data_IF_205719442951
#
_entry.id   IF_205719442951
#
_cell.length_a   1.000
_cell.length_b   1.000
_cell.length_c   1.000
_cell.angle_alpha   90.00
_cell.angle_beta   90.00
_cell.angle_gamma   90.00
#
_symmetry.space_group_name_H-M   'P 1'
#
loop_
_entity.id
_entity.type
_entity.pdbx_description
1 polymer ?
#
# COMPACT_ATOMS: atom_id res chain seq x y z
N UNK A 1 -22.35 -5.18 0.95
CA UNK A 1 -21.03 -5.83 1.04
C UNK A 1 -20.16 -5.44 1.91
N UNK A 2 -19.82 -3.82 2.27
CA UNK A 2 -19.00 -3.20 2.72
C UNK A 2 -19.50 -1.98 4.63
N UNK A 3 -20.97 -2.78 4.59
CA UNK A 3 -21.89 -2.02 5.78
C UNK A 3 -21.47 -2.21 7.07
N UNK A 4 -20.40 -2.26 8.19
CA UNK A 4 -19.89 -2.82 9.48
C UNK A 4 -21.09 -2.87 10.31
N UNK A 5 -22.08 -1.46 10.31
CA UNK A 5 -23.01 -1.52 11.58
C UNK A 5 -23.54 0.08 11.35
N UNK A 6 -23.99 0.85 12.34
CA UNK A 6 -24.47 2.19 12.95
C UNK A 6 -23.68 2.66 13.88
N UNK A 7 -23.17 4.01 13.71
CA UNK A 7 -22.62 4.46 15.17
C UNK A 7 -23.54 4.75 16.12
N UNK A 8 -24.68 5.28 15.85
CA UNK A 8 -25.34 5.16 16.61
C UNK A 8 -26.05 3.95 17.61
N UNK A 9 -25.94 2.88 17.47
CA UNK A 9 -26.23 2.06 18.17
C UNK A 9 -24.97 0.47 18.29
N UNK A 10 -23.85 1.22 17.60
CA UNK A 10 -22.52 0.40 18.20
C UNK A 10 -21.14 0.80 18.28
N UNK A 11 -20.85 0.93 19.35
CA UNK A 11 -19.54 1.65 19.48
C UNK A 11 -18.60 1.62 18.58
N UNK A 12 -17.80 2.64 18.30
CA UNK A 12 -16.91 2.76 17.29
C UNK A 12 -15.58 1.66 17.32
N UNK A 13 -15.10 1.53 18.37
CA UNK A 13 -14.46 0.54 18.70
C UNK A 13 -14.84 -1.02 18.69
N UNK A 14 -16.05 -1.19 18.45
CA UNK A 14 -16.69 -2.80 18.25
C UNK A 14 -16.57 -2.77 16.56
N UNK A 15 -16.80 -1.35 16.03
CA UNK A 15 -17.03 -1.83 14.85
C UNK A 15 -15.21 -1.88 13.86
N UNK A 16 -14.48 -0.53 14.06
CA UNK A 16 -13.13 -0.60 14.02
C UNK A 16 -12.09 -2.32 14.62
N UNK A 17 -12.44 -2.88 15.52
CA UNK A 17 -12.26 -4.43 15.82
C UNK A 17 -12.59 -5.22 15.83
N UNK A 18 -14.08 -4.88 14.65
CA UNK A 18 -14.15 -6.05 14.47
C UNK A 18 -13.78 -6.95 13.16
N UNK A 19 -13.90 -8.63 13.57
CA UNK A 19 -13.57 -9.20 12.64
C UNK A 19 -13.32 -9.19 11.16
N UNK A 20 -14.53 -8.32 10.61
CA UNK A 20 -14.71 -8.03 9.63
C UNK A 20 -13.63 -6.84 8.98
N UNK A 21 -13.31 -6.01 9.62
CA UNK A 21 -12.58 -4.51 9.38
C UNK A 21 -11.21 -5.32 9.43
N UNK A 22 -10.62 -6.19 10.91
CA UNK A 22 -9.48 -6.79 11.01
C UNK A 22 -9.08 -7.79 9.27
N UNK A 23 -9.99 -8.09 8.68
CA UNK A 23 -9.93 -9.01 7.45
C UNK A 23 -9.83 -8.58 6.71
N UNK A 24 -10.46 -7.20 6.32
CA UNK A 24 -10.35 -6.20 5.62
C UNK A 24 -9.48 -5.31 5.44
N UNK A 25 -8.50 -5.21 6.52
CA UNK A 25 -7.41 -4.30 7.05
C UNK A 25 -5.90 -4.99 6.68
N UNK A 26 -6.17 -6.50 6.54
CA UNK A 26 -5.14 -7.12 6.31
C UNK A 26 -4.83 -8.00 5.09
N UNK A 27 -6.02 -7.70 4.34
CA UNK A 27 -5.87 -7.58 2.74
C UNK A 27 -4.69 -7.27 2.12
N UNK A 28 -4.86 -6.00 2.71
CA UNK A 28 -4.08 -4.97 1.81
C UNK A 28 -2.15 -5.90 1.70
N UNK A 29 -1.98 -6.22 2.78
CA UNK A 29 -0.57 -7.12 3.09
C UNK A 29 -0.72 -8.60 2.66
N UNK A 30 -1.62 -8.99 3.19
CA UNK A 30 -2.10 -10.67 2.65
C UNK A 30 -1.84 -10.94 1.40
N UNK A 31 -2.64 -9.53 0.72
CA UNK A 31 -2.68 -10.03 -1.07
C UNK A 31 -1.56 -10.03 -1.96
N UNK A 32 -0.51 -9.11 -1.23
CA UNK A 32 0.60 -8.64 -1.89
C UNK A 32 1.27 -10.19 -2.94
N UNK A 33 1.90 -9.72 -4.20
CA UNK A 33 2.14 -10.93 -5.12
C UNK A 33 3.85 -10.91 -4.33
N UNK A 34 4.34 -12.32 -4.89
CA UNK A 34 5.83 -12.16 -4.44
C UNK A 34 6.69 -11.59 -5.00
N UNK A 35 6.24 -10.74 -6.18
CA UNK A 35 7.06 -10.07 -6.90
C UNK A 35 6.79 -8.41 -5.99
N UNK A 36 5.78 -8.14 -5.49
CA UNK A 36 5.71 -7.50 -4.17
C UNK A 36 6.54 -7.23 -3.19
N UNK A 37 6.23 -8.44 -2.65
CA UNK A 37 7.04 -9.19 -1.55
C UNK A 37 8.84 -8.75 -1.44
N UNK A 38 9.41 -9.52 -2.92
CA UNK A 38 11.10 -9.18 -3.20
C UNK A 38 11.52 -7.86 -3.24
N UNK A 39 10.32 -6.78 -3.60
CA UNK A 39 10.86 -5.67 -4.11
C UNK A 39 11.23 -4.97 -2.98
N UNK A 40 12.37 -4.01 -3.40
CA UNK A 40 13.34 -2.99 -2.89
C UNK A 40 12.78 -2.08 -2.22
N UNK A 41 11.50 -1.59 -2.97
CA UNK A 41 10.12 -0.18 -2.63
C UNK A 41 9.42 -0.39 -1.41
N UNK A 42 9.26 -1.77 -1.29
CA UNK A 42 8.10 -2.34 -0.84
C UNK A 42 7.70 -1.62 0.34
N UNK A 43 8.45 -0.80 1.60
CA UNK A 43 8.47 -0.72 2.13
C UNK A 43 7.82 1.12 2.27
N UNK A 44 7.87 1.53 1.22
CA UNK A 44 7.73 2.83 0.97
C UNK A 44 5.89 3.15 0.30
N UNK A 45 5.65 1.72 -0.99
CA UNK A 45 4.34 1.58 -1.60
C UNK A 45 3.40 0.46 -0.71
N UNK A 46 3.95 -0.23 0.10
CA UNK A 46 3.16 -1.20 0.79
C UNK A 46 2.07 -1.81 -0.26
N UNK A 47 2.46 -1.84 -1.53
CA UNK A 47 2.09 -2.60 -2.34
C UNK A 47 0.79 -1.69 -2.79
N UNK A 48 0.43 -0.31 -2.57
CA UNK A 48 -0.86 0.69 -2.66
C UNK A 48 -1.79 0.21 -2.63
N UNK A 49 -2.95 0.86 -2.98
CA UNK A 49 -4.42 0.64 -3.03
C UNK A 49 -4.85 -0.67 -3.14
N UNK A 50 -5.14 -1.66 -2.83
CA UNK A 50 -6.03 -2.83 -3.08
C UNK A 50 -6.84 -2.66 -4.60
N UNK A 51 -7.70 -1.69 -4.32
CA UNK A 51 -8.60 -1.43 -5.44
C UNK A 51 -7.82 -1.44 -6.88
N UNK A 52 -6.67 -1.04 -6.92
CA UNK A 52 -6.10 -0.99 -8.23
C UNK A 52 -4.83 -1.34 -8.59
N UNK A 53 -5.11 -2.65 -7.76
CA UNK A 53 -4.39 -3.74 -8.28
C UNK A 53 -4.64 -4.70 -8.79
N UNK A 54 -5.20 -4.52 -10.26
CA UNK A 54 -6.11 -5.39 -11.55
C UNK A 54 -4.59 -5.90 -12.54
N UNK A 55 -3.36 -5.60 -12.68
CA UNK A 55 -2.48 -5.69 -13.13
C UNK A 55 -1.91 -7.17 -12.55
N UNK A 56 -1.10 -7.93 -13.94
CA UNK A 56 -0.29 -9.22 -13.29
C UNK A 56 1.20 -8.84 -13.42
N UNK A 57 1.62 -9.46 -12.88
CA UNK A 57 3.23 -9.17 -12.06
C UNK A 57 3.95 -10.37 -13.66
N UNK A 58 5.10 -9.73 -13.81
CA UNK A 58 5.68 -10.03 -15.28
C UNK A 58 5.55 -11.74 -15.02
N UNK A 59 5.82 -12.36 -13.56
CA UNK A 59 5.90 -13.97 -13.70
C UNK A 59 4.16 -14.40 -13.82
N UNK A 60 3.31 -13.62 -14.07
CA UNK A 60 1.43 -13.74 -14.09
C UNK A 60 1.11 -14.10 -12.86
N UNK A 61 1.79 -13.27 -11.55
CA UNK A 61 0.46 -13.49 -10.49
C UNK A 61 0.01 -12.38 -10.49
N UNK A 62 -1.27 -12.53 -10.27
CA UNK A 62 -2.62 -10.90 -10.48
C UNK A 62 -2.61 -9.92 -9.25
N UNK A 63 -2.54 -8.77 -8.69
CA UNK A 63 -2.02 -8.10 -7.68
C UNK A 63 -1.34 -6.95 -7.95
N UNK A 64 -0.85 -7.11 -9.01
CA UNK A 64 0.06 -6.04 -8.95
C UNK A 64 -0.65 -4.49 -9.09
N UNK A 65 -0.31 -3.72 -8.56
CA UNK A 65 -0.96 -2.50 -8.64
C UNK A 65 -0.39 -1.60 -9.84
N UNK A 66 -1.55 -0.59 -10.76
CA UNK A 66 -1.38 -0.17 -12.44
C UNK A 66 -0.02 0.71 -12.30
N UNK A 67 0.72 1.52 -11.22
CA UNK A 67 1.39 3.07 -11.21
C UNK A 67 2.44 1.53 -11.00
N UNK A 68 2.98 0.88 -10.75
CA UNK A 68 4.04 -0.03 -9.79
C UNK A 68 4.86 0.31 -10.70
N UNK A 69 5.39 0.48 -11.95
CA UNK A 69 6.19 0.63 -13.15
C UNK A 69 7.02 1.51 -12.98
N UNK A 70 5.80 2.74 -12.22
CA UNK A 70 5.98 4.63 -12.83
C UNK A 70 6.66 4.72 -10.88
N UNK A 71 5.83 3.96 -10.39
CA UNK A 71 6.22 4.34 -8.84
C UNK A 71 8.13 3.50 -8.47
N UNK A 72 8.25 2.55 -8.78
CA UNK A 72 9.69 1.73 -9.42
C UNK A 72 10.37 3.16 -9.73
N UNK A 73 10.19 3.65 -10.78
CA UNK A 73 11.03 4.71 -11.04
C UNK A 73 11.09 6.11 -10.48
N UNK A 74 10.16 6.67 -10.12
CA UNK A 74 10.05 7.61 -8.64
C UNK A 74 10.89 7.39 -7.57
N UNK A 75 10.71 6.15 -6.89
CA UNK A 75 11.48 5.64 -5.55
C UNK A 75 12.97 5.59 -6.20
N UNK A 76 13.06 5.44 -7.39
CA UNK A 76 14.96 4.87 -7.82
C UNK A 76 15.07 6.62 -7.67
N UNK A 77 14.83 7.16 -7.98
CA UNK A 77 15.35 9.11 -8.10
C UNK A 77 15.00 9.50 -7.11
N UNK A 78 14.05 9.33 -6.24
CA UNK A 78 13.78 9.94 -4.97
C UNK A 78 14.76 9.25 -4.06
N UNK A 79 14.94 8.40 -3.63
CA UNK A 79 15.99 7.23 -3.02
C UNK A 79 17.66 8.45 -3.09
N UNK A 80 18.31 8.24 -4.46
CA UNK A 80 19.06 8.14 -4.74
C UNK A 80 19.66 10.02 -4.90
N UNK A 81 18.51 10.72 -4.82
CA UNK A 81 18.23 12.08 -4.83
C UNK A 81 18.66 12.48 -3.49
N UNK A 82 18.52 11.54 -2.37
CA UNK A 82 18.00 12.37 -1.01
C UNK A 82 18.82 13.07 -0.35
N UNK A 83 20.11 12.63 -0.70
CA UNK A 83 20.86 13.80 0.15
C UNK A 83 21.19 15.36 -0.24
N UNK A 84 20.99 15.52 -1.73
CA UNK A 84 20.72 16.85 -1.94
C UNK A 84 19.22 17.53 -1.61
N UNK A 85 18.49 16.54 -1.90
CA UNK A 85 16.95 17.08 -1.26
C UNK A 85 16.79 17.30 -0.02
N UNK A 86 17.61 16.68 1.13
CA UNK A 86 18.03 16.64 2.22
C UNK A 86 18.60 18.20 2.47
N UNK A 87 20.21 18.44 1.53
CA UNK A 87 20.86 20.25 2.06
C UNK A 87 19.72 20.89 1.41
N UNK A 88 18.78 20.65 0.46
CA UNK A 88 17.77 21.92 0.25
C UNK A 88 16.83 22.28 1.42
N UNK A 89 16.73 21.41 1.88
CA UNK A 89 15.72 21.72 3.23
C UNK A 89 16.25 22.19 4.22
N UNK A 90 17.68 22.39 4.67
CA UNK A 90 18.11 23.07 5.86
C UNK A 90 17.54 24.37 5.98
N UNK A 91 17.00 24.63 6.71
CA UNK A 91 16.88 26.02 6.77
C UNK A 91 18.57 26.97 6.97
N UNK A 92 18.50 28.56 6.37
CA UNK A 92 19.30 29.23 6.25
C UNK A 92 19.91 29.68 7.82
#
# INVERSE_FOLDING_TARGET
>A
EYKLGNIQEIHQGDLIFSERQKKFAYAKSNSLPEYCKKCPYLQLCWGDCPKDRFLKTPEGEVGLHYLCSGLKKFFHTATTSKSEIAKRLQPH
#
